data_IF_044206690313
#
_entry.id   IF_044206690313
#
_cell.length_a   1.000
_cell.length_b   1.000
_cell.length_c   1.000
_cell.angle_alpha   90.00
_cell.angle_beta   90.00
_cell.angle_gamma   90.00
#
_symmetry.space_group_name_H-M   'P 1'
#
loop_
_entity.id
_entity.type
_entity.pdbx_description
1 polymer ?
#
# COMPACT_ATOMS: atom_id res chain seq x y z
N UNK A 1 -21.56 8.81 -11.09
CA UNK A 1 -21.18 8.61 -9.70
C UNK A 1 -21.16 6.96 -9.56
N UNK A 2 -20.25 6.26 -9.89
CA UNK A 2 -19.76 4.54 -9.07
C UNK A 2 -20.59 4.22 -8.31
N UNK A 3 -21.32 3.40 -8.39
CA UNK A 3 -21.54 2.32 -7.07
C UNK A 3 -20.40 1.76 -6.65
N UNK A 4 -20.36 1.48 -5.09
CA UNK A 4 -19.14 0.88 -4.50
C UNK A 4 -19.99 -0.30 -3.11
N UNK A 5 -19.16 -0.99 -3.35
CA UNK A 5 -19.35 -2.11 -2.14
C UNK A 5 -18.13 -2.36 -1.25
N UNK A 6 -18.24 -2.03 -0.05
CA UNK A 6 -16.78 -2.49 1.08
C UNK A 6 -16.90 -3.43 1.20
N UNK A 7 -16.16 -4.63 1.08
CA UNK A 7 -15.83 -6.02 1.75
C UNK A 7 -14.52 -5.92 3.27
N UNK A 8 -14.72 -6.09 4.35
CA UNK A 8 -13.99 -6.36 5.45
C UNK A 8 -13.58 -5.00 5.95
N UNK A 9 -14.47 -4.63 6.81
CA UNK A 9 -14.74 -3.79 7.63
C UNK A 9 -13.84 -3.13 9.00
N UNK A 10 -12.95 -4.09 9.02
CA UNK A 10 -11.47 -3.47 10.05
C UNK A 10 -11.27 -2.18 9.64
N UNK A 11 -9.87 -2.46 8.61
CA UNK A 11 -9.62 -1.50 7.52
C UNK A 11 -10.21 -0.77 6.78
N UNK A 12 -11.39 -1.52 6.43
CA UNK A 12 -12.22 -0.72 5.25
C UNK A 12 -13.03 0.60 5.96
N UNK A 13 -12.56 0.81 7.28
CA UNK A 13 -13.33 1.54 7.89
C UNK A 13 -13.20 3.18 7.47
N UNK A 14 -11.57 3.16 6.79
CA UNK A 14 -11.15 4.58 6.42
C UNK A 14 -12.09 4.76 5.04
N UNK A 15 -11.91 3.81 4.37
CA UNK A 15 -12.90 3.69 3.08
C UNK A 15 -14.02 3.82 2.57
N UNK A 16 -14.99 3.70 4.17
CA UNK A 16 -16.57 4.20 3.92
C UNK A 16 -16.25 5.54 4.40
N UNK A 17 -15.70 6.32 5.64
CA UNK A 17 -15.49 7.94 5.62
C UNK A 17 -15.31 8.19 4.62
N UNK A 18 -14.63 7.78 3.58
CA UNK A 18 -13.26 8.47 2.33
C UNK A 18 -15.14 8.28 0.91
N UNK A 19 -15.65 7.38 0.66
CA UNK A 19 -16.38 6.92 0.28
C UNK A 19 -18.00 8.33 0.35
N UNK A 20 -17.96 8.26 1.23
CA UNK A 20 -19.31 9.45 2.15
C UNK A 20 -18.92 10.46 1.92
N UNK A 21 -17.68 10.64 2.12
CA UNK A 21 -17.24 12.30 1.60
C UNK A 21 -17.05 12.43 0.20
N UNK A 22 -16.63 11.46 -0.44
CA UNK A 22 -16.69 11.97 -2.13
C UNK A 22 -18.01 11.93 -2.73
N UNK A 23 -17.69 12.51 -4.02
CA UNK A 23 -18.85 12.65 -5.15
C UNK A 23 -18.27 11.96 -6.23
N UNK A 24 -17.14 11.24 -6.02
CA UNK A 24 -17.35 10.27 -7.10
C UNK A 24 -17.88 9.28 -6.85
N UNK A 25 -18.59 8.83 -5.76
CA UNK A 25 -19.12 7.12 -5.48
C UNK A 25 -20.20 7.46 -4.80
N UNK A 26 -20.95 6.63 -4.84
CA UNK A 26 -22.19 6.03 -3.70
C UNK A 26 -22.52 4.56 -3.21
N UNK A 27 -22.02 4.84 -2.08
CA UNK A 27 -21.74 3.48 -1.05
C UNK A 27 -23.46 2.94 -1.27
N UNK A 28 -23.00 1.97 -1.78
CA UNK A 28 -24.20 0.93 -2.02
C UNK A 28 -24.48 -0.06 -0.70
N UNK A 29 -23.28 -0.62 -0.27
CA UNK A 29 -23.24 -2.06 0.59
C UNK A 29 -22.21 -2.21 1.37
N UNK A 30 -22.03 -2.51 2.90
CA UNK A 30 -20.74 -2.71 3.32
C UNK A 30 -20.98 -4.28 3.65
N UNK A 31 -19.96 -5.38 3.91
CA UNK A 31 -19.48 -6.51 3.86
C UNK A 31 -18.79 -6.66 5.13
N UNK A 32 -19.17 -7.82 5.97
CA UNK A 32 -17.99 -8.74 6.87
C UNK A 32 -18.36 -10.01 7.35
N UNK A 33 -18.02 -10.84 7.51
CA UNK A 33 -18.11 -11.77 8.08
C UNK A 33 -18.68 -12.06 9.68
N UNK A 34 -18.57 -10.84 10.49
CA UNK A 34 -18.80 -10.07 11.81
C UNK A 34 -19.94 -9.24 11.44
N UNK A 35 -21.14 -9.99 11.79
CA UNK A 35 -22.35 -9.02 12.08
C UNK A 35 -22.44 -8.03 12.76
N UNK A 36 -21.48 -8.36 13.98
CA UNK A 36 -21.49 -7.11 15.20
C UNK A 36 -20.56 -6.18 14.62
N UNK A 37 -19.42 -6.14 13.78
CA UNK A 37 -18.66 -5.53 12.91
C UNK A 37 -19.65 -4.75 11.86
N UNK A 38 -20.27 -5.44 11.49
CA UNK A 38 -21.59 -4.76 10.14
C UNK A 38 -21.97 -3.65 11.08
N UNK A 39 -22.56 -3.78 12.27
CA UNK A 39 -23.62 -2.69 12.97
C UNK A 39 -22.64 -1.80 13.93
N UNK A 40 -21.65 -2.63 14.17
CA UNK A 40 -20.99 -1.34 14.65
C UNK A 40 -20.53 -0.10 13.44
N UNK A 41 -20.44 -0.75 12.59
CA UNK A 41 -19.75 0.59 11.49
C UNK A 41 -21.44 1.48 10.61
N UNK A 42 -22.40 0.20 10.79
CA UNK A 42 -23.81 0.85 10.59
C UNK A 42 -23.89 2.05 11.62
N UNK A 43 -23.78 2.07 12.71
CA UNK A 43 -23.94 3.31 14.03
C UNK A 43 -22.71 3.80 13.84
N UNK A 44 -21.96 3.22 13.65
CA UNK A 44 -20.72 4.46 13.49
C UNK A 44 -20.62 6.00 12.33
N UNK A 45 -21.65 5.26 10.93
CA UNK A 45 -21.08 6.27 9.94
C UNK A 45 -23.00 6.16 9.59
N UNK A 46 -23.70 6.26 10.31
CA UNK A 46 -25.47 6.38 9.98
C UNK A 46 -25.67 5.62 8.49
N UNK A 47 -25.30 4.41 8.30
CA UNK A 47 -25.29 3.90 7.29
C UNK A 47 -25.44 1.93 7.74
N UNK A 48 -26.78 1.78 7.03
CA UNK A 48 -27.20 0.61 7.48
C UNK A 48 -27.38 -0.68 6.22
N UNK A 49 -27.17 0.05 5.35
CA UNK A 49 -27.06 -1.14 4.25
C UNK A 49 -25.50 -2.01 4.25
N UNK A 50 -26.08 -3.12 5.05
CA UNK A 50 -25.11 -3.67 5.09
C UNK A 50 -25.52 -5.62 4.45
N UNK A 51 -24.40 -6.67 4.46
CA UNK A 51 -24.32 -8.07 4.54
C UNK A 51 -23.42 -8.42 5.51
N UNK A 52 -23.96 -10.23 5.84
CA UNK A 52 -22.64 -10.77 5.99
C UNK A 52 -22.28 -12.05 4.52
N UNK A 53 -23.18 -11.65 3.86
CA UNK A 53 -22.33 -12.66 2.74
C UNK A 53 -22.16 -11.88 1.35
N UNK A 54 -20.96 -12.26 1.25
CA UNK A 54 -19.87 -11.41 0.11
C UNK A 54 -21.43 -12.15 -1.23
N UNK A 55 -22.21 -13.25 -1.71
CA UNK A 55 -22.18 -13.06 -3.00
C UNK A 55 -23.60 -12.46 -2.82
N UNK A 56 -24.30 -11.58 -1.85
CA UNK A 56 -25.32 -10.89 -2.20
C UNK A 56 -24.49 -9.44 -2.60
N UNK A 57 -23.36 -9.27 -2.41
CA UNK A 57 -22.44 -8.03 -3.23
C UNK A 57 -22.20 -8.57 -4.89
N UNK A 58 -21.61 -9.68 -4.83
CA UNK A 58 -21.09 -10.02 -6.15
C UNK A 58 -22.65 -10.24 -7.09
N UNK A 59 -23.52 -10.58 -6.80
CA UNK A 59 -24.92 -10.72 -7.59
C UNK A 59 -25.51 -9.57 -7.69
N UNK A 60 -25.39 -8.17 -7.11
CA UNK A 60 -25.74 -7.05 -6.80
C UNK A 60 -25.58 -6.01 -8.12
N UNK A 61 -26.12 -6.05 -9.09
CA UNK A 61 -26.01 -5.33 -10.34
C UNK A 61 -25.88 -4.26 -10.49
N UNK A 62 -25.96 -3.58 -9.59
CA UNK A 62 -26.07 -2.10 -9.38
C UNK A 62 -24.54 -1.48 -8.43
N UNK A 63 -23.65 -2.42 -8.07
CA UNK A 63 -22.27 -2.58 -7.72
C UNK A 63 -21.63 -2.32 -8.91
N UNK A 64 -20.73 -1.25 -8.57
CA UNK A 64 -19.88 -1.15 -10.11
C UNK A 64 -18.11 -1.47 -9.73
N UNK A 65 -17.86 -1.22 -8.62
CA UNK A 65 -16.62 -1.61 -7.83
C UNK A 65 -16.90 -2.54 -6.41
N UNK A 66 -15.68 -3.23 -6.09
CA UNK A 66 -15.91 -3.67 -4.81
C UNK A 66 -14.74 -3.32 -4.51
N UNK A 67 -14.09 -2.70 -2.90
CA UNK A 67 -13.31 -2.33 -2.61
C UNK A 67 -13.02 -3.74 -0.77
N UNK A 68 -11.89 -3.64 -1.18
CA UNK A 68 -11.25 -5.12 -0.44
C UNK A 68 -10.25 -4.87 0.46
N UNK A 69 -10.91 -5.36 1.66
CA UNK A 69 -9.84 -4.64 3.26
C UNK A 69 -9.73 -6.36 3.78
N UNK A 70 -10.34 -7.68 3.26
CA UNK A 70 -10.30 -9.10 4.00
C UNK A 70 -8.77 -9.35 4.70
N UNK A 71 -8.58 -10.31 5.20
CA UNK A 71 -7.48 -10.86 5.38
C UNK A 71 -6.63 -11.30 4.28
N UNK A 72 -5.15 -10.82 4.14
CA UNK A 72 -4.39 -10.76 3.15
C UNK A 72 -4.30 -12.39 2.04
N UNK A 73 -4.40 -13.15 2.76
CA UNK A 73 -4.94 -14.90 2.05
C UNK A 73 -6.15 -15.05 1.50
N UNK A 74 -7.12 -14.08 1.83
CA UNK A 74 -8.69 -14.29 0.97
C UNK A 74 -8.69 -13.05 -0.38
N UNK A 75 -7.50 -12.67 -0.35
CA UNK A 75 -7.70 -11.35 -1.17
C UNK A 75 -7.76 -11.71 -2.44
N UNK A 76 -6.61 -12.97 -3.39
CA UNK A 76 -6.47 -13.65 -4.76
C UNK A 76 -8.10 -13.92 -4.87
N UNK A 77 -8.79 -14.66 -4.53
CA UNK A 77 -10.17 -15.50 -3.99
C UNK A 77 -11.15 -14.02 -4.32
N UNK A 78 -11.58 -13.44 -3.96
CA UNK A 78 -12.10 -12.57 -3.60
C UNK A 78 -11.92 -11.13 -4.13
N UNK A 79 -10.65 -11.06 -5.68
CA UNK A 79 -10.57 -10.05 -6.34
C UNK A 79 -11.05 -11.12 -7.61
N UNK A 80 -10.48 -12.15 -7.86
CA UNK A 80 -11.01 -13.24 -9.10
C UNK A 80 -12.87 -13.12 -8.68
N UNK A 81 -13.54 -13.58 -7.70
CA UNK A 81 -14.97 -13.34 -7.51
C UNK A 81 -15.42 -12.36 -7.93
N UNK A 82 -14.74 -11.42 -7.75
CA UNK A 82 -15.22 -9.73 -8.10
C UNK A 82 -15.29 -9.77 -9.35
N UNK A 83 -14.31 -9.68 -10.51
CA UNK A 83 -13.73 -9.90 -11.67
C UNK A 83 -14.97 -10.48 -12.47
N UNK A 84 -15.04 -11.61 -12.13
CA UNK A 84 -16.05 -13.01 -12.65
C UNK A 84 -17.35 -12.26 -12.83
N UNK A 85 -17.82 -11.86 -11.50
CA UNK A 85 -18.93 -10.52 -11.57
C UNK A 85 -19.14 -9.47 -12.28
N UNK A 86 -18.21 -9.10 -12.89
CA UNK A 86 -18.53 -7.58 -13.74
C UNK A 86 -18.31 -6.82 -13.03
N UNK A 87 -17.28 -6.78 -12.09
CA UNK A 87 -17.01 -5.30 -10.99
C UNK A 87 -15.70 -5.22 -11.32
N UNK A 88 -15.20 -3.72 -11.07
CA UNK A 88 -13.82 -3.39 -10.97
C UNK A 88 -13.43 -3.56 -9.65
N UNK A 89 -12.20 -3.50 -8.67
CA UNK A 89 -11.45 -4.01 -7.99
C UNK A 89 -11.00 -2.94 -7.27
N UNK A 90 -10.95 -2.43 -6.11
CA UNK A 90 -9.71 -1.98 -5.26
C UNK A 90 -9.23 -2.96 -4.26
N UNK A 91 -8.35 -3.27 -3.98
CA UNK A 91 -7.31 -4.08 -2.98
C UNK A 91 -6.45 -3.51 -2.32
N UNK A 92 -6.60 -3.68 -1.12
CA UNK A 92 -5.79 -3.36 0.01
C UNK A 92 -4.27 -4.06 -0.03
N UNK A 93 -3.60 -2.98 0.70
CA UNK A 93 -1.71 -3.96 0.33
C UNK A 93 -1.95 -4.96 1.64
N UNK A 94 -0.91 -6.41 1.92
CA UNK A 94 0.11 -6.42 0.69
C UNK A 94 -1.07 -7.06 -0.16
N UNK A 95 -0.86 -6.95 -1.75
CA UNK A 95 -2.06 -7.19 -2.74
C UNK A 95 -2.67 -8.75 -2.61
N UNK A 96 -1.39 -9.23 -2.98
CA UNK A 96 -1.85 -11.11 -2.82
C UNK A 96 -0.33 -11.64 -1.44
N UNK A 97 -0.99 -12.73 -0.80
CA UNK A 97 -0.06 -13.84 -0.18
C UNK A 97 0.70 -14.27 -0.46
N UNK A 98 0.76 -14.79 -1.85
CA UNK A 98 1.40 -15.83 -2.52
C UNK A 98 1.52 -15.40 -4.25
N UNK A 99 2.46 -15.52 -4.62
CA UNK A 99 2.63 -15.32 -6.26
C UNK A 99 2.39 -16.45 -7.29
N UNK A 100 1.90 -17.31 -6.25
CA UNK A 100 1.31 -18.63 -7.00
C UNK A 100 -0.05 -18.11 -7.76
N UNK A 101 -0.71 -17.50 -6.97
CA UNK A 101 -2.23 -16.73 -7.85
C UNK A 101 -1.73 -16.00 -8.38
N UNK A 102 -0.55 -15.34 -9.16
CA UNK A 102 -0.12 -14.40 -10.08
C UNK A 102 -1.43 -14.63 -11.49
N UNK A 103 -0.43 -15.59 -11.72
CA UNK A 103 -1.10 -15.74 -13.38
C UNK A 103 -2.68 -15.92 -13.08
N UNK A 104 -3.01 -16.59 -12.64
CA UNK A 104 -4.95 -16.88 -12.32
C UNK A 104 -5.43 -15.56 -12.49
N UNK A 105 -5.08 -14.48 -11.84
CA UNK A 105 -5.69 -13.18 -11.21
C UNK A 105 -5.06 -11.97 -12.83
N UNK A 106 -3.89 -12.27 -13.41
CA UNK A 106 -3.42 -11.79 -14.40
C UNK A 106 -4.55 -12.44 -15.93
N UNK A 107 -4.92 -13.70 -16.14
CA UNK A 107 -5.75 -14.23 -16.69
C UNK A 107 -7.22 -13.53 -16.67
N UNK A 108 -7.86 -13.68 -15.68
CA UNK A 108 -9.15 -13.39 -14.75
C UNK A 108 -9.36 -11.94 -15.47
N UNK A 109 -8.54 -11.06 -15.06
CA UNK A 109 -8.22 -9.57 -15.17
C UNK A 109 -8.55 -9.57 -16.66
N UNK A 110 -7.60 -9.94 -17.45
CA UNK A 110 -7.63 -9.56 -18.85
C UNK A 110 -8.96 -10.25 -19.69
N UNK A 111 -9.64 -11.81 -19.12
CA UNK A 111 -10.84 -11.53 -19.55
C UNK A 111 -11.79 -10.65 -18.95
N UNK A 112 -12.08 -10.59 -18.04
CA UNK A 112 -13.09 -9.70 -17.36
C UNK A 112 -13.00 -8.21 -17.72
N UNK A 113 -11.93 -7.89 -18.78
CA UNK A 113 -11.91 -6.39 -18.81
C UNK A 113 -12.14 -5.04 -18.00
N UNK A 114 -12.16 -5.99 -16.74
CA UNK A 114 -12.43 -4.74 -15.39
C UNK A 114 -10.78 -4.39 -15.16
N UNK A 115 -11.04 -2.87 -14.44
CA UNK A 115 -9.75 -2.57 -13.67
C UNK A 115 -9.81 -2.90 -12.11
N UNK A 116 -8.25 -2.89 -11.97
CA UNK A 116 -7.87 -3.39 -10.68
C UNK A 116 -6.99 -2.22 -10.22
N UNK A 117 -7.10 -1.36 -9.28
CA UNK A 117 -6.34 -0.71 -8.19
C UNK A 117 -6.21 -1.27 -6.93
N UNK A 118 -4.79 -0.90 -6.78
CA UNK A 118 -4.23 -1.88 -5.71
C UNK A 118 -4.16 -0.45 -4.47
N UNK A 119 -4.42 -0.67 -3.49
CA UNK A 119 -4.16 -0.03 -2.60
C UNK A 119 -2.99 0.97 -1.67
N UNK A 120 -2.17 1.44 -2.90
CA UNK A 120 -1.13 1.89 -2.31
C UNK A 120 -1.51 3.10 -1.65
N UNK A 121 -1.73 3.10 -0.05
CA UNK A 121 -2.21 4.70 0.19
C UNK A 121 -1.29 5.57 0.25
N UNK A 122 -0.22 5.34 0.78
CA UNK A 122 1.20 6.27 0.59
C UNK A 122 1.38 7.20 -0.63
N UNK A 123 1.26 6.77 -1.70
CA UNK A 123 0.94 7.53 -2.73
C UNK A 123 0.31 8.57 -2.86
N UNK A 124 -0.93 8.56 -2.43
CA UNK A 124 -2.04 9.21 -2.12
C UNK A 124 -2.03 10.96 -1.06
N UNK A 125 -0.36 11.04 -0.42
CA UNK A 125 -0.65 11.64 0.65
C UNK A 125 0.07 13.27 -0.18
N UNK A 126 -0.03 14.41 0.00
CA UNK A 126 0.58 15.79 -0.60
C UNK A 126 2.05 15.66 -0.48
N UNK A 127 2.84 15.05 -0.24
CA UNK A 127 3.96 14.82 -0.05
C UNK A 127 4.94 14.04 -0.86
N UNK A 128 3.71 13.00 -0.95
CA UNK A 128 4.13 11.81 -1.85
C UNK A 128 3.88 12.16 -2.98
N UNK A 129 2.77 12.90 -3.26
CA UNK A 129 2.44 13.36 -4.88
C UNK A 129 2.97 14.53 -4.93
N UNK A 130 3.65 15.60 -4.54
CA UNK A 130 4.42 16.61 -4.77
C UNK A 130 5.81 16.23 -4.90
N UNK A 131 6.23 14.66 -4.49
CA UNK A 131 8.04 14.47 -4.71
C UNK A 131 7.68 14.09 -6.18
N UNK A 132 6.77 12.90 -6.14
CA UNK A 132 6.63 12.70 -7.53
C UNK A 132 6.45 13.52 -8.91
N UNK A 133 5.63 14.23 -8.95
CA UNK A 133 5.43 15.55 -9.60
C UNK A 133 6.52 16.34 -10.08
N UNK A 134 7.15 16.57 -8.91
CA UNK A 134 8.80 17.45 -9.20
C UNK A 134 10.03 16.63 -9.83
N UNK A 135 10.02 15.21 -9.55
CA UNK A 135 11.09 14.04 -9.64
C UNK A 135 10.31 13.81 -11.35
N UNK A 136 9.23 13.99 -11.97
CA UNK A 136 8.58 13.87 -13.50
C UNK A 136 8.66 14.81 -14.13
N UNK A 137 8.44 16.27 -13.89
CA UNK A 137 9.10 17.43 -14.17
C UNK A 137 10.72 17.75 -14.53
N UNK A 138 11.62 17.09 -13.84
CA UNK A 138 12.71 16.85 -14.01
C UNK A 138 13.78 18.26 -13.10
N UNK A 139 12.92 18.44 -12.60
CA UNK A 139 12.98 19.67 -11.47
C UNK A 139 14.59 19.21 -10.52
N UNK A 140 14.53 17.99 -10.43
CA UNK A 140 15.64 17.77 -9.34
C UNK A 140 17.02 16.69 -10.21
N UNK A 141 16.31 16.51 -11.18
CA UNK A 141 17.67 16.04 -12.78
C UNK A 141 16.68 14.09 -12.15
N UNK A 142 17.87 12.83 -12.74
CA UNK A 142 17.92 11.73 -12.76
C UNK A 142 18.14 11.10 -11.72
N UNK A 143 17.54 10.11 -11.25
CA UNK A 143 17.88 9.22 -9.94
C UNK A 143 19.12 8.66 -9.69
N UNK A 144 20.08 8.87 -8.81
CA UNK A 144 20.64 8.28 -8.30
C UNK A 144 20.84 6.94 -7.96
N UNK A 145 20.01 7.88 -6.57
CA UNK A 145 19.71 6.89 -5.68
C UNK A 145 18.82 7.00 -4.72
N UNK A 146 17.68 5.71 -3.95
CA UNK A 146 16.15 6.17 -3.09
C UNK A 146 16.51 5.63 -1.68
N UNK A 147 15.73 5.95 -0.39
CA UNK A 147 15.74 5.64 0.29
C UNK A 147 14.40 5.81 0.91
N UNK A 148 13.66 4.56 1.12
CA UNK A 148 12.52 4.38 1.76
C UNK A 148 12.32 4.05 3.31
N UNK A 149 11.66 4.49 4.09
CA UNK A 149 11.60 3.73 5.14
C UNK A 149 10.31 3.75 5.79
N UNK A 150 9.89 2.90 7.00
CA UNK A 150 8.90 2.80 7.90
C UNK A 150 8.96 2.23 9.20
N UNK A 151 9.47 3.65 9.81
CA UNK A 151 9.46 3.13 11.62
C UNK A 151 8.60 3.27 12.69
N UNK A 152 7.87 2.38 13.10
CA UNK A 152 6.80 3.04 13.94
C UNK A 152 6.83 2.26 14.89
N UNK A 153 6.02 2.64 16.21
CA UNK A 153 5.69 1.45 17.67
C UNK A 153 4.21 1.31 17.57
N UNK A 154 3.99 0.43 16.67
CA UNK A 154 2.82 -0.56 16.98
C UNK A 154 1.84 -1.67 17.58
N UNK A 155 3.24 -1.21 18.72
CA UNK A 155 2.39 -2.18 19.67
C UNK A 155 0.95 -1.82 20.23
N UNK A 156 0.57 -1.28 20.42
CA UNK A 156 -1.07 -0.95 20.30
C UNK A 156 -1.48 -1.97 19.57
N UNK A 157 -1.11 -1.57 18.67
CA UNK A 157 -1.96 -3.05 17.48
C UNK A 157 -1.76 -4.57 18.02
N UNK A 158 -1.05 -4.76 19.05
CA UNK A 158 -1.14 -5.98 19.22
C UNK A 158 -2.53 -6.93 20.22
N UNK A 159 -3.08 -5.37 20.49
CA UNK A 159 -4.64 -6.19 21.58
C UNK A 159 -5.05 -6.63 20.27
N UNK A 160 -5.31 -6.65 18.82
CA UNK A 160 -6.31 -6.85 17.98
C UNK A 160 -5.13 -8.74 17.75
N UNK A 161 -4.23 -8.95 18.61
CA UNK A 161 -4.31 -10.72 18.21
C UNK A 161 -3.58 -11.10 17.09
N UNK A 162 -3.92 -10.30 15.95
CA UNK A 162 -3.50 -11.15 14.51
C UNK A 162 -2.00 -10.61 14.36
N UNK A 163 -1.22 -10.28 15.11
CA UNK A 163 0.34 -9.74 14.97
C UNK A 163 1.16 -10.47 15.73
N UNK A 164 0.38 -11.09 16.49
CA UNK A 164 1.07 -12.49 17.41
C UNK A 164 1.22 -13.72 16.64
N UNK A 165 0.69 -14.08 16.13
CA UNK A 165 0.59 -15.03 15.27
C UNK A 165 2.00 -15.12 14.37
N UNK A 166 2.72 -16.35 14.38
CA UNK A 166 3.71 -17.17 13.81
C UNK A 166 3.58 -16.65 12.46
N UNK A 167 2.46 -16.38 11.51
CA UNK A 167 2.56 -16.13 9.86
C UNK A 167 2.89 -14.90 9.95
N UNK A 168 2.33 -13.94 11.02
CA UNK A 168 2.37 -12.41 10.92
C UNK A 168 3.61 -11.83 10.42
N UNK A 169 4.26 -11.60 9.54
CA UNK A 169 5.55 -10.79 9.21
C UNK A 169 5.48 -9.33 8.71
N UNK A 170 6.02 -8.39 9.59
CA UNK A 170 5.79 -7.33 9.16
C UNK A 170 6.44 -6.77 8.06
N UNK A 171 7.51 -7.32 7.63
CA UNK A 171 7.90 -7.01 6.08
C UNK A 171 6.83 -6.96 5.42
N UNK A 172 5.65 -8.13 5.12
CA UNK A 172 4.35 -7.83 4.22
C UNK A 172 3.40 -6.72 4.76
N UNK A 173 3.34 -6.13 6.24
CA UNK A 173 2.54 -5.96 6.60
C UNK A 173 2.84 -3.83 6.08
N UNK A 174 4.15 -3.68 6.53
CA UNK A 174 4.68 -2.73 6.74
C UNK A 174 5.57 -2.17 5.87
N UNK A 175 6.70 -2.86 5.38
CA UNK A 175 7.37 -2.57 4.10
C UNK A 175 7.21 -2.77 3.37
N UNK A 176 5.69 -3.33 2.63
CA UNK A 176 5.19 -2.76 1.71
C UNK A 176 5.21 -1.72 0.86
N UNK A 177 4.79 -0.30 1.68
CA UNK A 177 4.88 0.88 1.31
C UNK A 177 6.05 0.60 0.85
N UNK A 178 7.57 1.13 1.48
CA UNK A 178 8.31 1.71 1.04
C UNK A 178 8.92 1.06 -0.18
N UNK A 179 8.62 0.04 -0.03
CA UNK A 179 9.06 -1.25 -1.75
C UNK A 179 8.15 -0.51 -2.39
N UNK A 180 7.06 -0.51 -2.13
CA UNK A 180 6.33 -0.04 -3.30
C UNK A 180 6.78 1.38 -3.72
N UNK A 181 7.87 2.55 -3.37
CA UNK A 181 7.96 3.43 -3.13
C UNK A 181 9.55 3.38 -3.77
N UNK A 182 9.97 2.50 -4.13
CA UNK A 182 11.12 2.22 -4.13
C UNK A 182 10.76 2.00 -5.79
N UNK A 183 10.05 0.89 -5.87
CA UNK A 183 9.40 0.46 -7.53
C UNK A 183 9.06 1.36 -8.51
N UNK A 184 7.98 2.51 -7.54
CA UNK A 184 7.65 3.58 -8.28
C UNK A 184 8.91 4.63 -8.91
N UNK A 185 10.12 4.92 -8.14
CA UNK A 185 11.35 5.68 -9.14
C UNK A 185 11.98 4.95 -9.39
N UNK A 186 12.41 3.50 -8.99
CA UNK A 186 13.57 2.81 -9.35
C UNK A 186 13.30 1.38 -10.39
N UNK A 187 13.16 1.70 -11.58
CA UNK A 187 12.91 0.43 -12.74
C UNK A 187 13.95 -0.19 -12.69
N UNK A 188 13.57 -2.02 -13.18
CA UNK A 188 15.03 -2.98 -13.22
C UNK A 188 15.27 -3.14 -11.86
N UNK A 189 14.51 -3.38 -10.97
CA UNK A 189 15.14 -4.18 -9.90
C UNK A 189 15.73 -5.63 -10.37
N UNK A 190 16.96 -5.76 -10.08
CA UNK A 190 17.96 -6.85 -10.30
C UNK A 190 17.77 -7.87 -8.74
N UNK A 191 18.01 -7.20 -7.66
CA UNK A 191 18.35 -8.41 -6.81
C UNK A 191 17.93 -7.20 -5.51
N UNK A 192 17.87 -8.19 -4.33
CA UNK A 192 17.71 -7.77 -3.05
C UNK A 192 18.34 -8.22 -1.79
N UNK A 193 19.25 -7.30 -0.86
CA UNK A 193 19.79 -8.22 0.13
C UNK A 193 19.25 -7.26 1.49
N UNK A 194 19.39 -7.89 2.58
CA UNK A 194 19.22 -7.45 3.53
C UNK A 194 19.12 -8.17 4.94
N UNK A 195 18.97 -7.78 6.19
CA UNK A 195 19.44 -8.51 7.37
C UNK A 195 17.94 -7.97 8.59
N UNK A 196 17.47 -9.09 9.40
CA UNK A 196 16.57 -8.27 9.96
C UNK A 196 16.55 -9.39 11.59
N UNK A 197 16.25 -8.43 12.33
CA UNK A 197 16.43 -9.33 14.03
C UNK A 197 14.52 -8.68 14.67
N UNK A 198 14.64 -9.64 15.32
CA UNK A 198 13.89 -9.72 16.47
C UNK A 198 14.40 -8.55 17.99
N UNK A 199 13.57 -7.37 17.70
CA UNK A 199 14.07 -6.62 18.86
C UNK A 199 13.80 -7.15 20.54
N UNK A 200 14.53 -6.00 21.26
CA UNK A 200 13.97 -6.23 22.45
C UNK A 200 12.79 -5.84 22.51
N UNK A 201 12.03 -5.10 22.03
CA UNK A 201 10.93 -4.73 22.16
C UNK A 201 9.76 -5.63 21.20
N UNK A 202 10.07 -6.28 20.34
CA UNK A 202 9.20 -7.07 19.94
C UNK A 202 8.89 -8.29 20.81
N UNK A 203 10.22 -8.60 21.31
CA UNK A 203 10.48 -10.20 21.68
C UNK A 203 9.57 -9.61 22.97
N UNK A 204 9.45 -8.85 23.82
CA UNK A 204 9.27 -8.59 24.88
C UNK A 204 7.64 -8.96 24.91
N UNK A 205 7.10 -8.18 23.27
CA UNK A 205 5.48 -7.49 23.08
C UNK A 205 5.13 -9.26 22.48
N UNK A 206 5.63 -9.92 22.58
CA UNK A 206 5.61 -11.23 22.20
C UNK A 206 5.23 -11.74 20.59
N UNK A 207 6.01 -11.08 19.82
CA UNK A 207 6.16 -11.16 17.96
C UNK A 207 7.19 -12.47 18.04
N UNK A 208 6.91 -12.98 16.78
CA UNK A 208 7.18 -14.23 16.69
C UNK A 208 8.44 -14.39 15.57
N UNK A 209 8.59 -13.35 14.84
CA UNK A 209 9.50 -12.88 13.55
C UNK A 209 9.83 -11.40 13.36
N UNK A 210 11.20 -11.03 12.74
CA UNK A 210 11.48 -10.19 12.74
C UNK A 210 11.03 -8.86 13.08
N UNK A 211 10.86 -7.41 13.53
CA UNK A 211 10.47 -6.89 13.54
C UNK A 211 11.61 -5.93 13.37
N UNK A 212 12.51 -5.84 13.61
CA UNK A 212 13.75 -4.47 12.52
C UNK A 212 14.43 -4.76 11.44
N UNK A 213 14.22 -4.36 10.47
CA UNK A 213 15.10 -4.94 9.24
C UNK A 213 15.49 -3.79 8.34
N UNK A 214 16.90 -4.21 7.56
CA UNK A 214 17.33 -3.18 6.55
C UNK A 214 17.64 -3.52 5.11
N UNK A 215 17.19 -3.88 3.95
CA UNK A 215 17.51 -3.76 2.96
C UNK A 215 18.07 -2.99 1.79
N UNK A 216 19.16 -3.49 0.66
CA UNK A 216 19.63 -2.94 -0.40
C UNK A 216 18.83 -3.50 -1.19
N UNK A 217 18.53 -2.93 -2.09
CA UNK A 217 18.54 -3.05 -3.88
C UNK A 217 18.89 -2.79 -4.73
N UNK A 218 19.30 -3.71 -5.94
CA UNK A 218 19.96 -3.21 -6.91
C UNK A 218 19.97 -3.55 -8.15
N UNK A 219 19.48 -2.23 -8.80
CA UNK A 219 19.08 -2.24 -10.37
C UNK A 219 19.97 -2.50 -11.31
N UNK A 220 19.47 -2.94 -12.28
CA UNK A 220 20.42 -3.36 -13.87
C UNK A 220 21.13 -2.53 -14.51
N UNK A 221 21.13 -1.36 -13.92
CA UNK A 221 22.08 -0.48 -14.30
C UNK A 221 22.87 0.25 -13.47
N UNK A 222 23.05 -0.31 -12.30
CA UNK A 222 23.69 -0.31 -10.95
C UNK A 222 23.39 0.51 -10.05
N UNK A 223 22.28 1.27 -10.16
CA UNK A 223 21.81 2.09 -9.27
C UNK A 223 21.28 0.94 -8.03
N UNK A 224 21.18 1.83 -6.52
CA UNK A 224 20.69 1.69 -5.39
C UNK A 224 19.96 1.84 -5.14
N UNK A 225 19.34 1.33 -4.18
CA UNK A 225 18.19 1.63 -3.18
C UNK A 225 17.69 0.87 -1.65
N UNK A 226 17.60 1.81 -0.47
CA UNK A 226 17.33 1.14 0.33
C UNK A 226 15.97 1.53 1.21
N UNK A 227 15.66 0.09 1.92
CA UNK A 227 14.57 -0.05 2.57
C UNK A 227 14.51 0.14 3.99
N UNK A 228 14.54 0.48 4.85
CA UNK A 228 14.37 0.01 6.74
C UNK A 228 12.69 -0.12 7.25
N UNK A 229 12.77 -0.87 7.99
CA UNK A 229 11.43 -0.71 8.89
C UNK A 229 11.70 -1.26 10.45
N UNK A 230 10.95 -0.53 11.14
CA UNK A 230 10.50 -1.21 12.37
C UNK A 230 9.17 -1.58 13.03
N UNK A 231 8.96 -2.20 13.68
CA UNK A 231 7.35 -2.21 13.93
C UNK A 231 6.95 -1.85 15.62
N UNK A 232 7.94 -1.64 16.10
CA UNK A 232 8.39 -1.81 17.86
C UNK A 232 9.09 -0.56 18.25
N UNK A 233 9.69 -0.06 17.14
CA UNK A 233 10.82 0.87 17.39
C UNK A 233 9.81 2.42 17.83
N UNK A 234 10.64 2.93 18.75
CA UNK A 234 10.09 4.64 19.35
C UNK A 234 10.19 5.67 18.43
N UNK A 235 8.82 6.23 17.89
CA UNK A 235 9.09 7.37 16.96
C UNK A 235 10.16 8.17 17.11
N UNK A 236 10.68 8.67 16.02
CA UNK A 236 11.96 9.66 16.05
C UNK A 236 11.34 10.75 16.28
N UNK A 237 12.52 11.41 16.86
CA UNK A 237 12.08 13.22 17.08
C UNK A 237 11.49 13.97 16.14
N UNK A 238 10.59 14.57 16.35
CA UNK A 238 9.87 15.58 15.45
C UNK A 238 8.51 14.62 14.76
N UNK A 239 8.67 13.22 14.54
CA UNK A 239 7.34 12.59 13.79
C UNK A 239 6.48 12.83 14.70
N UNK A 240 5.16 12.43 14.20
CA UNK A 240 3.88 12.77 15.21
C UNK A 240 3.81 11.02 15.49
N UNK A 241 3.56 10.35 14.32
CA UNK A 241 3.53 8.74 15.02
C UNK A 241 4.39 7.98 14.15
N UNK A 242 4.19 7.90 12.83
CA UNK A 242 5.87 7.02 12.53
C UNK A 242 6.42 7.53 11.25
N UNK A 243 7.20 6.98 11.68
CA UNK A 243 8.83 7.66 10.61
C UNK A 243 8.33 7.02 9.01
N UNK A 244 7.55 7.01 8.03
CA UNK A 244 7.77 6.89 6.88
C UNK A 244 7.69 8.37 5.98
N UNK A 245 9.22 7.74 5.26
CA UNK A 245 9.87 8.91 4.53
C UNK A 245 10.44 8.28 3.10
N UNK A 246 10.40 9.10 2.71
CA UNK A 246 11.04 8.78 0.68
C UNK A 246 12.31 9.96 0.45
N UNK A 247 12.93 9.29 0.44
CA UNK A 247 14.64 10.35 0.22
C UNK A 247 14.48 10.02 -1.19
N UNK A 248 14.75 10.93 -2.47
CA UNK A 248 15.45 10.84 -3.61
C UNK A 248 16.63 11.96 -3.72
N UNK A 249 17.70 11.27 -3.67
CA UNK A 249 18.96 11.53 -4.76
C UNK A 249 19.51 11.61 -5.81
N UNK A 250 19.43 12.92 -6.74
CA UNK A 250 19.30 13.23 -8.26
C UNK A 250 20.00 13.95 -8.36
N UNK A 251 20.82 14.08 -9.54
CA UNK A 251 21.60 14.37 -10.16
C UNK A 251 21.80 16.02 -10.15
N UNK A 252 20.81 16.78 -10.08
CA UNK A 252 20.80 17.92 -10.02
C UNK A 252 19.80 18.23 -8.74
N UNK A 253 19.17 17.39 -7.86
CA UNK A 253 19.08 17.66 -6.43
C UNK A 253 18.70 16.63 -5.57
N UNK A 254 17.86 17.09 -4.35
CA UNK A 254 17.40 15.81 -3.75
C UNK A 254 15.82 16.48 -3.29
N UNK A 255 15.52 15.35 -2.97
CA UNK A 255 13.83 15.43 -2.25
C UNK A 255 13.79 14.45 -0.72
N UNK A 256 12.95 14.73 0.20
CA UNK A 256 12.37 14.37 0.84
C UNK A 256 10.95 14.52 1.38
N UNK A 257 10.29 13.22 1.07
CA UNK A 257 8.40 13.27 1.44
C UNK A 257 8.23 12.55 2.72
N UNK A 258 7.59 13.13 3.40
CA UNK A 258 7.29 12.44 5.21
C UNK A 258 5.84 12.47 5.24
N UNK A 259 5.64 11.06 5.24
CA UNK A 259 4.35 10.96 4.98
C UNK A 259 3.17 11.72 6.47
N UNK A 260 3.32 11.29 7.94
CA UNK A 260 1.93 11.58 8.15
C UNK A 260 2.37 13.50 8.91
N UNK A 261 3.73 13.39 8.74
CA UNK A 261 3.94 15.23 9.27
C UNK A 261 3.59 16.33 7.89
N UNK A 262 3.07 15.28 6.11
CA UNK A 262 2.76 16.16 5.85
C UNK A 262 3.56 17.10 5.06
N UNK A 263 5.09 17.08 5.13
CA UNK A 263 6.17 17.55 5.23
C UNK A 263 6.62 17.42 3.86
N UNK A 264 7.29 18.03 2.47
CA UNK A 264 7.96 18.06 1.73
C UNK A 264 9.38 18.92 1.48
N UNK A 265 10.46 18.40 1.56
CA UNK A 265 11.44 19.34 1.07
C UNK A 265 12.62 19.01 0.18
N UNK A 266 12.62 19.85 -0.53
CA UNK A 266 13.66 19.77 -2.12
C UNK A 266 14.62 20.64 -1.80
N UNK A 267 15.74 20.13 -2.62
CA UNK A 267 17.20 21.12 -2.30
C UNK A 267 17.17 21.12 -4.47
N UNK A 268 16.79 22.02 -5.07
CA UNK A 268 17.28 21.97 -6.67
C UNK A 268 18.58 22.17 -7.10
N UNK A 269 18.80 22.15 -8.31
CA UNK A 269 19.91 22.94 -8.83
C UNK A 269 20.73 23.91 -8.97
N UNK A 270 20.16 24.91 -7.71
CA UNK A 270 20.42 25.77 -7.37
C UNK A 270 20.99 25.66 -6.56
N UNK A 271 20.63 25.04 -5.64
CA UNK A 271 21.15 24.84 -4.11
C UNK A 271 19.91 25.71 -3.06
N UNK A 272 18.92 26.32 -3.51
CA UNK A 272 18.05 26.87 -2.57
C UNK A 272 16.83 25.65 -2.21
N UNK A 273 16.98 25.24 -0.49
CA UNK A 273 15.87 24.41 -0.47
C UNK A 273 14.99 24.99 0.06
N UNK A 274 13.70 24.50 -0.61
CA UNK A 274 12.24 24.78 -0.23
C UNK A 274 11.54 23.52 0.72
N UNK A 275 10.50 24.12 1.60
CA UNK A 275 9.99 23.01 2.59
C UNK A 275 8.75 23.65 1.97
N UNK A 276 7.85 22.68 1.99
CA UNK A 276 6.44 22.63 1.99
C UNK A 276 5.48 21.52 3.29
N UNK A 277 4.73 22.51 4.38
CA UNK A 277 4.49 21.93 5.54
C UNK A 277 2.69 21.76 4.94
N UNK A 278 1.98 20.75 4.83
CA UNK A 278 0.42 20.96 4.51
C UNK A 278 0.09 21.08 6.09
N UNK A 279 -0.91 22.55 6.46
CA UNK A 279 -1.26 22.84 7.29
C UNK A 279 -2.94 22.26 8.00
N UNK A 280 -3.68 22.67 8.81
CA UNK A 280 -4.78 22.46 9.82
C UNK A 280 -5.93 21.60 8.54
N UNK A 281 -5.72 22.25 7.52
CA UNK A 281 -6.89 22.09 6.28
C UNK A 281 -6.44 20.85 5.90
N UNK A 282 -5.34 20.09 5.57
CA UNK A 282 -4.72 18.97 4.76
C UNK A 282 -4.99 18.53 6.49
N UNK A 283 -4.52 18.58 7.65
CA UNK A 283 -4.78 17.49 8.87
C UNK A 283 -5.96 17.00 9.00
N UNK A 284 -6.86 17.83 8.88
CA UNK A 284 -8.51 17.57 8.91
C UNK A 284 -8.93 16.83 8.02
N UNK A 285 -8.28 16.70 6.93
CA UNK A 285 -8.71 16.06 5.47
C UNK A 285 -7.92 14.42 5.81
N UNK A 286 -7.09 14.40 6.01
CA UNK A 286 -6.12 13.19 5.84
C UNK A 286 -6.54 12.38 7.42
N UNK A 287 -6.62 12.94 8.49
CA UNK A 287 -6.62 12.23 9.95
C UNK A 287 -8.24 12.93 10.28
N UNK A 288 -8.94 11.79 9.77
CA UNK A 288 -10.66 12.30 10.41
C UNK A 288 -11.02 11.67 11.51
N UNK A 289 -10.48 10.63 11.72
CA UNK A 289 -10.14 9.90 13.14
C UNK A 289 -9.83 10.07 14.50
N UNK A 290 -10.16 10.18 15.39
CA UNK A 290 -9.75 9.97 16.45
C UNK A 290 -8.55 9.15 16.80
N UNK A 291 -7.39 9.42 17.17
CA UNK A 291 -6.60 8.11 17.67
C UNK A 291 -5.33 7.69 16.84
N UNK A 292 -4.57 6.72 17.31
CA UNK A 292 -3.47 6.43 16.51
C UNK A 292 -3.85 5.84 14.92
N UNK A 293 -3.36 6.43 13.97
CA UNK A 293 -3.49 5.64 12.78
C UNK A 293 -4.70 5.58 12.05
N UNK A 294 -5.57 6.69 12.53
CA UNK A 294 -6.75 6.48 11.86
C UNK A 294 -6.56 8.21 11.05
N UNK A 295 -6.43 7.87 9.81
CA UNK A 295 -6.13 7.90 8.43
C UNK A 295 -7.39 7.52 7.67
N UNK A 296 -7.75 8.80 6.41
CA UNK A 296 -8.78 8.45 5.20
C UNK A 296 -8.40 9.34 4.31
N UNK A 297 -8.08 10.81 4.39
CA UNK A 297 -8.28 11.29 3.05
C UNK A 297 -7.07 10.53 2.03
N UNK A 298 -6.01 10.07 1.87
CA UNK A 298 -5.46 9.48 0.88
C UNK A 298 -6.58 8.83 0.57
N UNK A 299 -7.34 8.03 1.22
CA UNK A 299 -8.09 7.28 0.44
C UNK A 299 -9.48 7.35 -0.29
N UNK A 300 -9.78 9.00 0.13
CA UNK A 300 -10.72 9.73 -0.76
C UNK A 300 -9.91 9.81 -1.90
N UNK A 301 -8.67 10.45 -1.79
CA UNK A 301 -7.62 10.70 -2.82
C UNK A 301 -7.53 9.72 -4.10
N UNK A 302 -7.33 8.48 -3.71
CA UNK A 302 -7.14 7.42 -4.27
C UNK A 302 -8.68 7.08 -5.29
N UNK A 303 -10.25 6.94 -4.33
CA UNK A 303 -11.06 6.87 -4.94
C UNK A 303 -11.61 7.10 -5.68
N UNK A 304 -11.05 8.38 -5.40
CA UNK A 304 -11.81 9.63 -6.86
C UNK A 304 -10.82 9.41 -7.65
N UNK A 305 -9.49 9.35 -7.92
CA UNK A 305 -8.48 9.20 -8.67
C UNK A 305 -9.08 7.55 -9.35
N UNK A 306 -9.26 6.28 -8.94
CA UNK A 306 -9.58 5.26 -9.73
C UNK A 306 -10.99 5.45 -10.22
N UNK A 307 -12.26 6.34 -9.70
CA UNK A 307 -13.34 6.34 -10.66
C UNK A 307 -13.12 7.25 -11.51
N UNK A 308 -12.26 8.43 -11.88
CA UNK A 308 -11.84 9.18 -12.60
C UNK A 308 -10.71 7.73 -14.13
N UNK A 309 -10.24 7.05 -13.22
CA UNK A 309 -9.64 5.89 -14.22
C UNK A 309 -10.42 5.06 -15.18
N UNK A 310 -11.92 4.81 -14.32
CA UNK A 310 -13.10 4.24 -14.78
C UNK A 310 -13.43 4.73 -16.12
N UNK A 311 -14.12 6.47 -15.17
CA UNK A 311 -14.92 6.87 -16.26
C UNK A 311 -13.82 7.16 -17.82
N UNK A 312 -12.49 7.67 -17.89
CA UNK A 312 -11.95 8.02 -18.55
C UNK A 312 -11.29 6.72 -19.60
N UNK A 313 -11.49 5.90 -19.08
CA UNK A 313 -11.13 4.49 -19.96
C UNK A 313 -9.27 4.58 -19.48
N UNK A 314 -8.49 5.28 -18.83
CA UNK A 314 -7.40 5.15 -18.06
C UNK A 314 -6.51 4.39 -17.50
N UNK A 315 -5.58 3.86 -17.37
CA UNK A 315 -4.88 2.95 -16.41
C UNK A 315 -4.81 3.49 -15.02
N UNK A 316 -5.04 2.70 -14.05
CA UNK A 316 -5.09 2.94 -12.48
C UNK A 316 -3.97 2.79 -11.98
N UNK A 317 -3.27 3.47 -11.54
CA UNK A 317 -1.86 3.39 -10.88
C UNK A 317 -1.74 3.37 -9.11
N UNK A 318 -1.22 2.34 -8.79
CA UNK A 318 -0.80 0.70 -9.36
C UNK A 318 -1.75 -0.08 -9.36
N UNK A 319 -1.65 -0.40 -10.53
CA UNK A 319 -2.52 -1.91 -11.34
C UNK A 319 -2.32 -3.29 -10.49
N UNK A 320 -2.63 -4.09 -10.84
CA UNK A 320 -2.58 -5.46 -11.08
C UNK A 320 -1.23 -5.60 -11.16
N UNK A 321 -0.82 -5.32 -12.46
CA UNK A 321 0.70 -5.79 -12.27
C UNK A 321 2.44 -4.99 -11.42
N UNK A 322 1.67 -3.62 -10.99
CA UNK A 322 2.27 -3.21 -9.89
C UNK A 322 2.14 -4.19 -8.45
N UNK A 323 0.82 -4.54 -8.51
CA UNK A 323 1.05 -4.83 -7.29
C UNK A 323 1.44 -6.02 -6.97
N UNK A 324 1.41 -7.28 -8.03
CA UNK A 324 2.43 -8.70 -8.27
C UNK A 324 3.62 -8.07 -8.18
N UNK A 325 4.08 -7.03 -8.85
CA UNK A 325 5.69 -6.93 -8.90
C UNK A 325 5.98 -6.51 -7.21
N UNK A 326 5.29 -5.63 -6.66
CA UNK A 326 5.70 -5.61 -5.19
C UNK A 326 5.46 -6.57 -4.18
N UNK A 327 4.63 -7.78 -4.39
CA UNK A 327 4.86 -8.67 -3.68
C UNK A 327 6.36 -9.74 -4.14
N UNK A 328 6.26 -9.30 -5.46
CA UNK A 328 7.79 -10.10 -5.74
C UNK A 328 9.15 -9.85 -5.35
N UNK A 329 8.92 -8.65 -4.76
CA UNK A 329 10.49 -7.99 -4.18
C UNK A 329 10.66 -8.39 -2.91
N UNK A 330 9.12 -8.54 -2.38
CA UNK A 330 8.93 -8.79 -0.68
C UNK A 330 9.09 -10.06 -0.62
N UNK A 331 8.83 -11.14 -1.32
CA UNK A 331 9.29 -12.38 -1.32
C UNK A 331 10.68 -13.02 -1.22
N UNK A 332 11.69 -12.05 -2.38
CA UNK A 332 13.02 -11.75 -2.43
C UNK A 332 13.48 -11.53 -1.34
N UNK A 333 13.23 -10.71 -0.55
CA UNK A 333 13.42 -9.43 0.54
C UNK A 333 12.80 -10.62 1.87
N UNK A 334 12.00 -11.85 1.80
CA UNK A 334 11.76 -12.36 3.10
C UNK A 334 13.01 -13.59 3.23
N UNK A 335 13.10 -14.41 1.69
CA UNK A 335 14.32 -15.00 1.27
C UNK A 335 16.12 -14.80 1.75
N UNK A 336 15.88 -13.58 1.30
CA UNK A 336 17.30 -12.92 1.59
C UNK A 336 17.43 -12.78 3.50
N UNK A 337 16.40 -12.42 4.33
CA UNK A 337 16.28 -12.89 5.58
C UNK A 337 16.65 -14.04 6.10
N UNK A 338 15.94 -14.95 4.85
CA UNK A 338 15.65 -16.72 5.41
C UNK A 338 17.49 -17.19 5.16
N UNK A 339 18.34 -16.39 4.18
CA UNK A 339 19.38 -16.94 3.93
C UNK A 339 20.53 -16.02 3.79
N UNK A 340 20.50 -15.13 4.41
CA UNK A 340 21.55 -14.37 4.51
C UNK A 340 22.16 -13.60 3.12
N UNK A 341 21.38 -14.22 1.83
CA UNK A 341 22.47 -14.11 0.94
C UNK A 341 21.56 -13.06 -0.14
N UNK A 342 22.34 -12.40 -1.06
CA UNK A 342 21.60 -11.79 -2.14
C UNK A 342 20.38 -12.38 -2.92
N UNK A 343 19.35 -12.24 -3.35
CA UNK A 343 18.48 -12.61 -4.07
C UNK A 343 18.00 -12.30 -5.38
N UNK A 344 18.34 -12.58 -6.16
CA UNK A 344 17.99 -12.04 -7.51
C UNK A 344 16.38 -12.17 -7.43
N UNK A 345 15.95 -11.38 -8.33
CA UNK A 345 14.12 -11.34 -8.36
C UNK A 345 13.62 -12.45 -10.04
N UNK A 346 14.56 -12.45 -10.69
CA UNK A 346 13.95 -13.54 -11.39
C UNK A 346 14.17 -15.05 -11.44
N UNK A 347 14.99 -15.37 -10.42
CA UNK A 347 14.83 -16.13 -9.34
C UNK A 347 13.60 -16.96 -8.90
N UNK A 348 12.93 -15.74 -7.81
CA UNK A 348 11.66 -15.53 -7.63
C UNK A 348 10.55 -15.67 -8.71
N UNK A 349 10.43 -15.29 -9.52
CA UNK A 349 9.65 -15.26 -10.18
C UNK A 349 9.86 -16.77 -11.19
N UNK A 350 10.83 -17.28 -12.09
CA UNK A 350 10.99 -18.11 -12.58
C UNK A 350 10.52 -19.66 -11.50
N UNK A 351 10.26 -19.55 -10.42
CA UNK A 351 9.37 -20.65 -9.73
C UNK A 351 7.71 -20.35 -10.03
N UNK A 352 7.25 -19.36 -10.38
CA UNK A 352 5.92 -19.43 -10.54
C UNK A 352 5.59 -19.20 -11.95
N UNK A 353 6.67 -19.50 -12.74
CA UNK A 353 6.73 -18.82 -14.45
C UNK A 353 6.06 -18.13 -14.95
N UNK A 354 6.25 -16.68 -13.90
CA UNK A 354 6.37 -15.38 -14.14
C UNK A 354 7.53 -14.31 -14.85
N UNK A 355 7.46 -13.72 -15.44
CA UNK A 355 8.55 -12.81 -16.52
C UNK A 355 7.83 -11.29 -15.52
N UNK A 356 9.50 -10.75 -15.70
CA UNK A 356 9.53 -9.13 -15.35
C UNK A 356 8.54 -8.55 -15.74
N UNK A 357 8.38 -8.63 -17.35
CA UNK A 357 7.29 -7.99 -18.08
C UNK A 357 6.36 -7.51 -18.19
N UNK A 358 5.78 -9.40 -17.49
CA UNK A 358 4.11 -9.61 -17.17
C UNK A 358 4.00 -9.03 -16.27
N UNK A 359 4.73 -8.15 -15.04
CA UNK A 359 4.21 -7.39 -14.29
C UNK A 359 5.24 -6.24 -14.18
N UNK A 360 5.80 -5.10 -14.76
CA UNK A 360 6.37 -4.51 -15.19
C UNK A 360 7.77 -4.22 -14.37
N UNK A 361 8.58 -4.99 -14.24
CA UNK A 361 9.30 -4.64 -12.84
C UNK A 361 10.67 -4.52 -14.11
#
# INVERSE_FOLDING_TARGET
>A
MLKLGILGLGEGRSTISAALASKAYELVTMCDLSEEACQQRAKEFDFHHYTTNYHHMLDNKEIDVIAIYTPDHLHAEHIKQALLHGKHVICTKPFIDDLAKAKELLEVSKQSGKKIFVGQSSRFFEPAKRQRKDFEEGLIGELISIEAQYHADHRWFLEKGWSLKQSFKWLYGGLSHPVDFIRWYLPNIEEVMGYGMLSSNGSKAGLKNQDTMHFIFKAKDGRIARVSGAYTGPTQPAYRDSGMSTILRCTEGASQADYHELRYAVTDKTGEEKIVVWGDSALKHYFRFEGQSHHAGEYQNYLEYFADSINNDTVAYPDLKEGIGTVALLQAMDRSLETGLPVKIDNVLKEYNISKEEIGL
#
